data_IF_727482763993
#
_entry.id   IF_727482763993
#
_cell.length_a   1.000
_cell.length_b   1.000
_cell.length_c   1.000
_cell.angle_alpha   90.00
_cell.angle_beta   90.00
_cell.angle_gamma   90.00
#
_symmetry.space_group_name_H-M   'P 1'
#
loop_
_entity.id
_entity.type
_entity.pdbx_description
1 polymer ?
#
# COMPACT_ATOMS: atom_id res chain seq x y z
N UNK A 1 -12.07 10.88 14.15
CA UNK A 1 -13.41 11.63 14.43
C UNK A 1 -14.30 11.00 14.69
N UNK A 2 -15.30 10.81 16.13
CA UNK A 2 -16.49 10.60 16.58
C UNK A 2 -16.28 8.91 16.69
N UNK A 3 -14.87 8.37 17.03
CA UNK A 3 -14.84 6.85 17.22
C UNK A 3 -14.08 6.29 15.90
N UNK A 4 -14.42 6.99 14.42
CA UNK A 4 -13.65 6.13 13.63
C UNK A 4 -11.93 7.01 12.95
N UNK A 5 -11.33 6.53 12.49
CA UNK A 5 -10.07 6.10 11.70
C UNK A 5 -10.28 6.31 10.39
N UNK A 6 -9.58 7.14 9.62
CA UNK A 6 -9.32 6.98 8.60
C UNK A 6 -7.87 7.48 7.83
N UNK A 7 -6.87 6.67 7.21
CA UNK A 7 -5.82 6.71 6.81
C UNK A 7 -5.21 6.62 5.50
N UNK A 8 -3.99 7.61 5.36
CA UNK A 8 -3.65 8.09 4.16
C UNK A 8 -2.19 8.64 4.06
N UNK A 9 -1.34 8.35 3.30
CA UNK A 9 -0.23 9.06 2.74
C UNK A 9 0.36 8.77 1.62
N UNK A 10 1.04 9.63 1.13
CA UNK A 10 1.47 10.08 -0.08
C UNK A 10 2.68 10.66 0.09
N UNK A 11 3.66 10.52 -0.91
CA UNK A 11 5.14 10.93 -1.43
C UNK A 11 5.31 11.79 -2.28
N UNK A 12 5.56 13.52 -1.88
CA UNK A 12 5.79 14.59 -2.52
C UNK A 12 7.00 14.56 -2.92
N UNK A 13 7.42 14.98 -4.35
CA UNK A 13 8.64 15.41 -4.69
C UNK A 13 9.29 16.37 -4.45
N UNK A 14 10.28 17.02 -3.52
CA UNK A 14 10.66 18.66 -3.39
C UNK A 14 11.82 18.43 -4.33
N UNK A 15 11.80 19.57 -4.75
CA UNK A 15 12.96 19.30 -6.12
C UNK A 15 14.38 20.60 -5.82
N UNK A 16 15.20 19.91 -6.35
CA UNK A 16 15.95 19.37 -7.19
C UNK A 16 15.41 17.18 -7.00
N UNK A 17 15.04 16.80 -8.00
CA UNK A 17 14.96 15.42 -7.54
C UNK A 17 15.67 14.76 -8.98
N UNK A 18 16.36 13.75 -8.57
CA UNK A 18 16.87 12.61 -9.72
C UNK A 18 15.45 11.58 -10.28
N UNK A 19 15.96 11.28 -11.58
CA UNK A 19 14.91 10.73 -12.26
C UNK A 19 14.75 9.50 -11.64
N UNK A 20 15.67 8.52 -11.16
CA UNK A 20 15.03 7.30 -10.72
C UNK A 20 14.00 7.46 -9.22
N UNK A 21 14.54 8.89 -8.23
CA UNK A 21 13.39 8.96 -7.06
C UNK A 21 12.12 9.45 -7.48
N UNK A 22 12.02 10.31 -9.15
CA UNK A 22 10.61 10.79 -9.58
C UNK A 22 10.21 9.17 -9.62
N UNK A 23 10.84 8.31 -10.91
CA UNK A 23 10.23 6.82 -11.33
C UNK A 23 9.59 6.03 -9.89
N UNK A 24 10.54 6.45 -9.38
CA UNK A 24 9.95 5.27 -7.37
C UNK A 24 8.97 5.77 -7.42
N UNK A 25 8.64 7.35 -6.86
CA UNK A 25 7.36 7.86 -6.68
C UNK A 25 6.30 7.38 -8.23
N UNK A 26 6.29 7.97 -8.86
CA UNK A 26 5.47 7.23 -9.88
C UNK A 26 4.83 5.60 -9.91
N UNK A 27 6.05 5.09 -9.58
CA UNK A 27 5.63 3.17 -9.53
C UNK A 27 4.90 3.35 -8.12
N UNK A 28 5.48 3.61 -7.14
CA UNK A 28 4.73 3.21 -5.93
C UNK A 28 2.70 4.11 -6.06
N UNK A 29 2.63 5.29 -6.10
CA UNK A 29 1.24 5.52 -7.28
C UNK A 29 0.56 4.42 -7.92
N UNK A 30 1.54 4.19 -9.31
CA UNK A 30 0.89 3.24 -10.25
C UNK A 30 0.61 2.03 -10.01
N UNK A 31 1.51 1.18 -8.64
CA UNK A 31 1.32 0.25 -7.46
C UNK A 31 -0.57 0.15 -6.91
N UNK A 32 -0.37 1.57 -5.96
CA UNK A 32 -1.22 1.99 -5.37
C UNK A 32 -2.90 1.66 -6.16
N UNK A 33 -2.73 2.13 -6.97
CA UNK A 33 -3.69 2.51 -8.12
C UNK A 33 -4.32 1.11 -8.72
N UNK A 34 -3.10 0.05 -9.31
CA UNK A 34 -3.33 -0.65 -9.40
C UNK A 34 -4.03 -1.91 -8.82
N UNK A 35 -3.21 -2.11 -7.67
CA UNK A 35 -3.87 -2.50 -6.25
C UNK A 35 -5.50 -2.11 -6.05
N UNK A 36 -5.84 -0.95 -6.24
CA UNK A 36 -7.73 -0.52 -5.87
C UNK A 36 -8.47 -0.53 -6.89
N UNK A 37 -7.81 -0.56 -8.23
CA UNK A 37 -8.84 -1.42 -9.28
C UNK A 37 -9.01 -2.97 -9.10
N UNK A 38 -8.33 -3.59 -8.37
CA UNK A 38 -8.97 -5.16 -7.87
C UNK A 38 -9.27 -5.20 -6.26
N UNK A 39 -9.32 -4.38 -6.13
CA UNK A 39 -10.04 -4.59 -4.54
C UNK A 39 -11.91 -4.14 -4.35
N UNK A 40 -12.24 -5.65 -4.93
CA UNK A 40 -13.73 -5.62 -5.35
C UNK A 40 -14.55 -6.55 -4.34
N UNK A 41 -15.82 -6.50 -4.07
CA UNK A 41 -16.47 -7.24 -3.41
C UNK A 41 -16.25 -9.04 -4.48
N UNK A 42 -15.62 -10.02 -3.69
CA UNK A 42 -15.86 -11.56 -4.31
C UNK A 42 -14.26 -11.66 -4.61
N UNK A 43 -13.05 -10.52 -4.69
CA UNK A 43 -12.22 -10.88 -4.96
C UNK A 43 -11.58 -11.22 -3.61
N UNK A 44 -10.20 -11.74 -3.58
CA UNK A 44 -9.23 -12.47 -2.22
C UNK A 44 -8.46 -11.16 -2.48
N UNK A 45 -7.86 -11.33 -0.51
CA UNK A 45 -7.29 -9.94 -0.59
C UNK A 45 -5.84 -10.59 -1.31
N UNK A 46 -5.41 -11.53 -1.43
CA UNK A 46 -3.90 -11.64 -1.96
C UNK A 46 -4.09 -11.08 -3.72
N UNK A 47 -5.00 -10.83 -3.63
CA UNK A 47 -5.11 -10.45 -5.48
C UNK A 47 -4.51 -9.04 -5.64
N UNK A 48 -4.97 -8.06 -4.46
CA UNK A 48 -4.37 -7.02 -4.47
C UNK A 48 -2.77 -7.13 -4.29
N UNK A 49 -2.18 -7.49 -3.45
CA UNK A 49 -1.04 -7.42 -3.53
C UNK A 49 0.05 -8.14 -4.61
N UNK A 50 -0.92 -9.63 -5.19
CA UNK A 50 -0.81 -9.73 -6.75
C UNK A 50 -0.39 -8.18 -7.64
N UNK A 51 -1.12 -7.54 -8.18
CA UNK A 51 -1.55 -6.50 -8.76
C UNK A 51 -0.75 -5.62 -8.84
N UNK A 52 -0.30 -5.34 -7.31
CA UNK A 52 0.68 -4.46 -6.37
C UNK A 52 2.12 -4.62 -7.16
N UNK A 53 2.37 -6.04 -6.30
CA UNK A 53 3.65 -6.52 -7.36
C UNK A 53 3.98 -6.69 -8.60
N UNK A 54 2.87 -6.32 -9.56
CA UNK A 54 2.91 -6.94 -10.70
C UNK A 54 3.37 -5.45 -11.66
N UNK A 55 3.35 -4.24 -11.28
CA UNK A 55 3.57 -3.04 -11.11
C UNK A 55 5.28 -2.70 -11.01
N UNK A 56 5.37 -3.21 -9.83
CA UNK A 56 6.51 -2.82 -9.11
C UNK A 56 7.65 -3.30 -9.42
N UNK A 57 7.65 -5.37 -10.17
CA UNK A 57 8.42 -5.59 -10.53
C UNK A 57 8.93 -5.39 -11.75
N UNK A 58 7.59 -4.95 -12.70
CA UNK A 58 7.50 -4.40 -14.25
C UNK A 58 8.28 -2.90 -14.40
N UNK A 59 8.17 -2.58 -13.48
CA UNK A 59 9.74 -1.07 -13.44
C UNK A 59 10.69 -1.14 -12.87
N UNK A 60 11.24 -2.57 -12.12
CA UNK A 60 12.13 -2.94 -11.70
C UNK A 60 12.54 -2.49 -10.59
N UNK A 61 12.03 -2.18 -9.67
CA UNK A 61 11.59 -2.14 -8.14
C UNK A 61 11.50 -3.24 -7.42
N UNK A 62 11.53 -3.14 -5.92
CA UNK A 62 11.14 -3.99 -5.20
C UNK A 62 9.91 -3.99 -3.91
N UNK A 63 8.69 -4.88 -3.87
CA UNK A 63 8.13 -4.22 -2.81
C UNK A 63 8.66 -4.84 -1.12
N UNK A 64 8.51 -3.74 -0.09
CA UNK A 64 9.06 -3.81 1.26
C UNK A 64 8.19 -4.73 1.69
N UNK A 65 8.63 -6.08 2.45
CA UNK A 65 7.19 -7.16 2.74
C UNK A 65 6.94 -6.87 4.23
N UNK A 66 7.45 -6.38 5.29
CA UNK A 66 7.22 -5.89 6.06
C UNK A 66 6.13 -5.09 6.72
N UNK A 67 5.71 -4.34 5.45
CA UNK A 67 4.32 -3.30 5.87
C UNK A 67 3.76 -3.65 4.92
N UNK A 68 2.63 -4.18 5.55
CA UNK A 68 1.36 -4.17 4.92
C UNK A 68 0.25 -3.55 5.45
N UNK A 69 -0.75 -3.04 4.10
CA UNK A 69 -1.86 -2.74 4.77
C UNK A 69 -2.92 -3.16 5.45
N UNK A 70 -3.60 -2.83 5.82
CA UNK A 70 -4.76 -2.81 7.07
C UNK A 70 -6.09 -2.74 6.92
N UNK A 71 -7.37 -3.87 7.52
CA UNK A 71 -8.49 -3.03 7.79
C UNK A 71 -8.07 -1.89 8.62
N UNK A 72 -9.49 -0.79 8.35
CA UNK A 72 -8.95 0.60 8.88
C UNK A 72 -10.54 0.57 9.41
N UNK A 73 -10.82 1.73 10.39
CA UNK A 73 -12.37 1.78 10.99
C UNK A 73 -12.61 2.40 12.71
N UNK A 74 -12.75 1.40 12.93
CA UNK A 74 -13.09 1.64 14.86
C UNK A 74 -11.79 1.54 15.47
N UNK A 75 -10.57 0.51 14.60
CA UNK A 75 -9.13 0.52 15.24
C UNK A 75 -8.28 1.57 14.08
N UNK A 76 -6.97 1.78 14.80
CA UNK A 76 -6.03 2.52 13.12
C UNK A 76 -5.49 1.23 12.50
N UNK A 77 -5.40 0.03 13.16
CA UNK A 77 -4.94 -1.05 12.34
C UNK A 77 -5.93 -2.24 12.93
N UNK A 78 -6.90 -3.03 11.75
CA UNK A 78 -7.73 -4.24 12.02
C UNK A 78 -7.41 -4.87 10.86
N UNK A 79 -8.24 -5.74 10.94
CA UNK A 79 -8.44 -7.29 9.75
C UNK A 79 -9.19 -6.78 8.40
N UNK A 80 -8.78 -6.77 7.82
CA UNK A 80 -7.35 -8.33 7.13
C UNK A 80 -6.30 -7.76 6.64
N UNK A 81 -5.46 -8.27 6.96
CA UNK A 81 -3.74 -7.67 6.38
C UNK A 81 -4.26 -7.77 5.09
N UNK A 82 -3.27 -6.44 4.37
CA UNK A 82 -3.10 -6.26 3.17
C UNK A 82 -2.08 -6.07 2.67
N UNK A 83 -1.20 -7.48 1.99
CA UNK A 83 0.43 -6.92 1.51
C UNK A 83 0.76 -6.56 0.27
N UNK A 84 1.61 -5.69 0.00
CA UNK A 84 1.76 -5.15 -1.11
C UNK A 84 2.82 -6.25 -2.25
N UNK A 85 2.45 -7.49 -1.59
CA UNK A 85 2.84 -8.63 -2.88
C UNK A 85 1.90 -9.75 -2.55
N UNK A 86 2.16 -10.75 -3.75
CA UNK A 86 1.61 -11.86 -3.71
C UNK A 86 1.85 -12.84 -2.49
N UNK A 87 1.25 -13.32 -1.89
CA UNK A 87 0.80 -14.00 -0.80
C UNK A 87 -0.15 -14.95 -1.10
N UNK A 88 -0.10 -16.50 -1.40
CA UNK A 88 -0.57 -17.41 -2.04
C UNK A 88 -1.77 -18.14 -1.00
N UNK A 89 -0.82 -17.97 0.38
CA UNK A 89 -1.90 -18.39 1.78
C UNK A 89 -3.01 -17.45 2.37
N UNK A 90 -2.78 -16.11 1.71
CA UNK A 90 -4.19 -15.22 2.42
C UNK A 90 -4.96 -15.90 1.47
N UNK A 91 -6.36 -16.43 1.56
CA UNK A 91 -7.70 -16.51 0.89
C UNK A 91 -8.73 -15.79 1.42
N UNK A 92 -8.16 -14.74 2.21
CA UNK A 92 -10.37 -14.30 2.44
C UNK A 92 -10.65 -13.52 1.62
N UNK A 93 -12.01 -13.03 1.64
CA UNK A 93 -11.90 -12.48 0.31
C UNK A 93 -13.02 -11.71 0.59
N UNK A 94 -12.67 -10.33 -0.08
CA UNK A 94 -13.61 -9.23 0.58
C UNK A 94 -14.69 -9.20 0.05
N UNK A 95 -15.03 -8.35 1.11
CA UNK A 95 -16.79 -8.34 1.50
C UNK A 95 -17.22 -7.02 1.35
N UNK A 96 -18.84 -6.74 0.57
CA UNK A 96 -19.20 -5.59 0.39
C UNK A 96 -19.29 -4.90 1.94
N UNK A 97 -18.67 -3.42 1.93
CA UNK A 97 -19.00 -2.55 2.95
C UNK A 97 -17.73 -2.62 4.01
N UNK A 98 -16.54 -3.78 3.35
CA UNK A 98 -15.16 -4.06 3.90
C UNK A 98 -14.71 -2.69 3.87
N UNK A 99 -13.99 -2.07 4.75
CA UNK A 99 -12.78 -0.94 5.30
C UNK A 99 -11.75 -0.89 5.44
N UNK A 100 -10.52 -0.81 4.49
CA UNK A 100 -9.28 -0.98 4.54
C UNK A 100 -8.15 -0.32 3.61
N UNK A 101 -7.08 -0.07 3.67
CA UNK A 101 -6.30 0.38 3.35
C UNK A 101 -5.58 -0.23 2.03
N UNK A 102 -4.84 0.16 1.06
CA UNK A 102 -4.08 -0.35 -0.17
C UNK A 102 -3.31 0.81 -0.03
N UNK A 103 -2.03 0.11 0.16
CA UNK A 103 -0.33 0.95 0.74
C UNK A 103 1.01 0.39 0.37
N UNK A 104 1.06 0.08 -0.88
CA UNK A 104 2.25 0.06 -1.10
C UNK A 104 2.95 0.80 -0.91
N UNK A 105 4.60 0.00 0.07
CA UNK A 105 5.80 0.40 0.17
C UNK A 105 6.43 -0.11 -1.12
N UNK A 106 7.15 0.77 -1.77
CA UNK A 106 8.48 0.51 -2.91
C UNK A 106 9.87 0.78 -2.87
N UNK A 107 10.30 0.61 -3.15
CA UNK A 107 11.50 0.41 -2.61
C UNK A 107 12.87 0.29 -4.05
N UNK A 108 14.15 1.03 -4.17
CA UNK A 108 14.56 0.84 -5.26
C UNK A 108 15.28 -0.83 -5.46
N UNK A 109 15.57 -1.50 -4.33
CA UNK A 109 16.49 -2.94 -4.18
C UNK A 109 15.23 -3.50 -3.19
N UNK A 110 15.61 -2.78 -1.74
CA UNK A 110 15.52 -3.38 -0.19
C UNK A 110 13.95 -4.20 -0.48
N UNK A 111 14.05 -5.38 0.24
CA UNK A 111 12.53 -6.12 0.70
C UNK A 111 12.16 -5.87 2.10
N UNK A 112 13.03 -5.32 3.04
CA UNK A 112 12.88 -5.46 4.48
C UNK A 112 13.66 -4.30 4.88
N UNK A 113 12.45 -4.25 5.81
CA UNK A 113 13.08 -3.05 7.10
C UNK A 113 13.35 -3.08 8.34
N UNK A 114 14.17 -2.29 9.26
CA UNK A 114 14.68 -2.35 10.38
C UNK A 114 14.16 -1.10 11.12
N UNK A 115 13.36 -1.30 12.42
CA UNK A 115 13.43 -0.05 13.63
C UNK A 115 14.80 0.57 13.81
N UNK A 116 14.30 1.57 13.92
CA UNK A 116 16.19 2.63 14.29
C UNK A 116 16.18 2.59 15.87
N UNK A 117 17.16 3.00 16.65
CA UNK A 117 17.20 3.04 18.09
C UNK A 117 15.72 4.29 18.88
N UNK A 118 15.26 5.39 18.01
CA UNK A 118 14.24 5.58 18.34
C UNK A 118 12.85 5.70 18.62
N UNK A 119 12.87 3.99 18.69
CA UNK A 119 11.57 2.78 18.25
C UNK A 119 10.34 3.17 17.38
N UNK A 120 10.47 4.31 16.20
CA UNK A 120 9.40 4.73 15.75
C UNK A 120 10.47 4.54 13.69
N UNK A 121 11.58 5.08 13.89
CA UNK A 121 11.32 5.45 12.23
C UNK A 121 12.23 3.80 11.61
N UNK A 122 11.47 3.35 10.46
CA UNK A 122 11.39 2.28 9.92
C UNK A 122 12.51 2.94 8.79
N UNK A 123 13.67 2.07 8.15
CA UNK A 123 14.81 1.90 7.48
C UNK A 123 14.91 1.37 6.74
N UNK A 124 15.20 1.09 4.99
CA UNK A 124 15.83 -0.37 4.62
C UNK A 124 17.13 0.46 4.67
N UNK A 125 17.73 -1.52 5.14
CA UNK A 125 19.10 -2.41 5.53
C UNK A 125 20.35 -1.71 4.45
N UNK A 126 20.36 -1.47 3.38
CA UNK A 126 21.19 -0.59 2.48
C UNK A 126 20.47 0.69 2.13
N UNK A 127 20.50 1.26 2.37
CA UNK A 127 19.74 2.37 2.49
C UNK A 127 19.34 2.69 1.07
N UNK A 128 18.62 1.67 0.43
CA UNK A 128 17.51 2.18 -0.65
C UNK A 128 16.75 3.14 0.11
N UNK A 129 16.64 4.22 -1.82
CA UNK A 129 15.36 4.54 -1.48
C UNK A 129 13.83 3.92 -1.48
N UNK A 130 12.98 4.78 -0.32
CA UNK A 130 11.30 4.07 -0.82
C UNK A 130 10.56 4.92 -1.02
N UNK A 131 9.44 4.90 -1.55
CA UNK A 131 8.03 5.82 -1.89
C UNK A 131 7.42 5.00 -1.57
N UNK A 132 5.97 5.48 -1.21
CA UNK A 132 4.27 5.09 -0.46
C UNK A 132 3.63 5.78 -0.64
N UNK A 133 1.95 5.67 -1.01
CA UNK A 133 1.05 6.19 -1.16
C UNK A 133 0.13 5.02 -0.55
N UNK A 134 -0.66 5.25 -0.06
CA UNK A 134 -2.45 5.13 0.04
C UNK A 134 -3.28 5.63 0.29
N UNK A 135 -4.45 4.58 0.31
CA UNK A 135 -6.16 4.93 0.48
C UNK A 135 -6.59 4.17 0.90
N UNK A 136 -7.33 4.75 1.73
CA UNK A 136 -8.69 4.03 2.77
C UNK A 136 -9.82 3.64 1.71
N UNK A 137 -10.14 2.77 2.01
CA UNK A 137 -11.47 2.59 0.89
C UNK A 137 -12.46 1.35 1.35
N UNK A 138 -13.43 1.71 0.80
CA UNK A 138 -14.85 0.81 1.39
C UNK A 138 -15.13 0.31 0.23
N UNK A 139 -15.58 -0.97 0.26
CA UNK A 139 -15.55 -2.34 -0.60
C UNK A 139 -16.81 -2.13 -1.25
N UNK A 140 -16.76 -2.19 -2.48
CA UNK A 140 -18.12 -2.47 -3.19
C UNK A 140 -18.08 -3.82 -4.33
N UNK A 141 -19.11 -3.69 -4.66
CA UNK A 141 -19.42 -4.70 -5.43
C UNK A 141 -19.07 -4.27 -6.76
N UNK A 142 -18.60 -3.03 -6.99
CA UNK A 142 -18.04 -2.53 -8.52
C UNK A 142 -16.75 -1.49 -8.02
N UNK A 143 -16.42 -0.36 -8.30
CA UNK A 143 -15.25 0.17 -7.97
C UNK A 143 -15.28 0.48 -6.35
N UNK A 144 -14.39 0.24 -5.86
CA UNK A 144 -14.49 1.30 -4.61
C UNK A 144 -14.65 2.53 -4.14
N UNK A 145 -15.10 2.79 -2.80
CA UNK A 145 -15.47 4.31 -2.49
C UNK A 145 -14.05 4.72 -1.91
N UNK A 146 -13.31 5.60 -2.41
CA UNK A 146 -12.36 6.13 -1.90
C UNK A 146 -12.79 7.57 -0.87
N UNK A 147 -11.98 6.78 0.29
CA UNK A 147 -12.30 7.84 1.28
C UNK A 147 -11.36 9.30 1.97
N UNK A 148 -10.11 8.74 1.00
CA UNK A 148 -8.88 9.87 0.91
C UNK A 148 -8.64 10.22 -0.01
N UNK A 149 -9.25 10.02 -1.18
CA UNK A 149 -9.07 10.94 -2.22
C UNK A 149 -8.97 12.45 -1.71
N UNK A 150 -8.20 13.21 -2.24
CA UNK A 150 -8.42 14.79 -2.28
C UNK A 150 -8.90 15.64 -3.90
N UNK A 151 -10.17 16.38 -4.19
CA UNK A 151 -10.42 16.62 -4.98
C UNK A 151 -9.41 17.31 -5.94
#
# INVERSE_FOLDING_TARGET
LDGYYADTAATIAVTPVTGIKQKLAETAHAAMEKGISVATAGNKVNEIGRAMESVVRGAGFSVIRDLPGHGVGRKLHESPSVPGFYNPRLKDVLKEGMVLTVEPFVSTKAKHIFTEQDGWTLKTPDGSPAAQYEHTLVITKGAPIRITQVI
#
